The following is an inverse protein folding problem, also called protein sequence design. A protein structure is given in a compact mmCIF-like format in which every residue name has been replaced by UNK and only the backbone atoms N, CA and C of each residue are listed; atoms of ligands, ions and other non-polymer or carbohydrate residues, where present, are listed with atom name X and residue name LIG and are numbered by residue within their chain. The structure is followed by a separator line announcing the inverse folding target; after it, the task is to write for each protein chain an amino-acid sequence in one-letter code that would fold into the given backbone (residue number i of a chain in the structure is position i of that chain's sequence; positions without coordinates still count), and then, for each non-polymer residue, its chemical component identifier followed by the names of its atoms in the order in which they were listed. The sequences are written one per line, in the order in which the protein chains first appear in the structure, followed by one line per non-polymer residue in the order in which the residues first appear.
data_IF_446045364544
#
_entry.id   IF_446045364544
#
_cell.length_a   1.000
_cell.length_b   1.000
_cell.length_c   1.000
_cell.angle_alpha   90.00
_cell.angle_beta   90.00
_cell.angle_gamma   90.00
#
_symmetry.space_group_name_H-M   'P 1'
#
loop_
_entity.id
_entity.type
_entity.pdbx_description
1 polymer ?
#
# COMPACT_ATOMS: atom_id res chain seq x y z
N UNK A 1 20.30 28.74 -69.26
CA UNK A 1 19.26 27.82 -68.14
C UNK A 1 20.19 27.13 -67.77
N UNK A 2 20.05 27.32 -66.05
CA UNK A 2 20.54 26.24 -65.06
C UNK A 2 20.54 27.02 -63.87
N UNK A 3 19.77 26.22 -62.85
CA UNK A 3 18.80 26.58 -61.66
C UNK A 3 19.55 26.92 -60.87
N UNK A 4 19.64 28.18 -59.82
CA UNK A 4 20.00 27.99 -58.23
C UNK A 4 18.89 27.21 -57.64
N UNK A 5 19.50 26.25 -56.74
CA UNK A 5 19.15 25.75 -55.82
C UNK A 5 19.15 26.09 -54.44
N UNK A 6 17.81 26.19 -53.72
CA UNK A 6 17.78 26.70 -52.74
C UNK A 6 18.10 25.95 -51.40
N UNK A 7 18.70 26.35 -50.40
CA UNK A 7 19.01 25.58 -49.22
C UNK A 7 17.54 25.08 -48.48
N UNK A 8 16.62 23.98 -48.52
CA UNK A 8 15.73 23.68 -47.59
C UNK A 8 16.53 23.72 -46.15
N UNK A 9 16.10 24.61 -45.76
CA UNK A 9 16.02 24.57 -43.96
C UNK A 9 15.43 23.70 -43.85
N UNK A 10 16.15 22.14 -42.88
CA UNK A 10 15.92 21.38 -42.21
C UNK A 10 15.44 21.65 -40.52
N UNK A 11 14.25 21.87 -40.83
CA UNK A 11 13.72 22.23 -39.39
C UNK A 11 13.73 20.64 -38.36
N UNK A 12 14.94 20.82 -37.66
CA UNK A 12 15.05 19.95 -36.60
C UNK A 12 14.18 19.68 -35.65
N UNK A 13 12.92 18.60 -36.13
CA UNK A 13 11.91 18.77 -34.83
C UNK A 13 12.76 17.96 -33.81
N UNK A 14 13.58 18.67 -32.81
CA UNK A 14 13.71 18.48 -31.72
C UNK A 14 12.50 17.78 -30.95
N UNK A 15 12.19 16.59 -31.20
CA UNK A 15 11.37 15.51 -30.46
C UNK A 15 11.76 15.72 -29.44
N UNK A 16 10.97 16.81 -27.86
CA UNK A 16 11.13 16.62 -26.52
C UNK A 16 11.07 15.24 -26.07
N UNK A 17 11.90 14.49 -25.82
CA UNK A 17 11.57 13.17 -25.15
C UNK A 17 11.02 13.80 -23.52
N UNK A 18 9.80 13.87 -23.43
CA UNK A 18 9.52 14.56 -22.11
C UNK A 18 9.69 13.50 -21.30
N UNK A 19 11.68 13.34 -20.44
CA UNK A 19 11.49 12.88 -20.02
C UNK A 19 10.29 12.95 -18.51
N UNK A 20 9.67 11.00 -19.11
CA UNK A 20 8.83 10.54 -18.15
C UNK A 20 9.48 10.84 -16.86
N UNK A 21 8.96 11.36 -15.84
CA UNK A 21 9.76 10.94 -14.48
C UNK A 21 8.85 9.68 -13.84
N UNK A 22 10.38 9.42 -12.78
CA UNK A 22 10.47 8.13 -12.63
C UNK A 22 9.28 7.46 -12.14
N UNK A 23 9.07 6.36 -12.62
CA UNK A 23 7.95 5.43 -12.70
C UNK A 23 8.60 4.66 -11.23
N UNK A 24 6.83 4.98 -10.11
CA UNK A 24 7.31 4.31 -8.51
C UNK A 24 7.76 2.47 -9.41
N UNK A 25 8.31 2.64 -8.73
CA UNK A 25 8.85 0.75 -8.68
C UNK A 25 9.10 -0.03 -7.47
N UNK A 26 8.06 -1.22 -7.27
CA UNK A 26 8.52 -1.77 -6.10
C UNK A 26 8.99 -3.27 -6.05
N UNK A 27 9.64 -3.77 -5.24
CA UNK A 27 9.35 -5.29 -5.35
C UNK A 27 7.79 -6.31 -5.95
N UNK A 28 7.91 -7.14 -6.67
CA UNK A 28 7.00 -7.53 -6.65
C UNK A 28 6.33 -8.89 -5.14
N UNK A 29 5.31 -8.90 -5.35
CA UNK A 29 4.57 -10.07 -3.98
C UNK A 29 3.99 -11.49 -4.74
N UNK A 30 5.35 -12.06 -4.04
CA UNK A 30 5.40 -13.72 -4.26
C UNK A 30 4.20 -14.40 -3.54
N UNK A 31 3.40 -14.74 -3.99
CA UNK A 31 1.88 -15.75 -3.88
C UNK A 31 2.62 -17.15 -4.02
N UNK A 32 2.06 -17.87 -2.54
CA UNK A 32 2.24 -18.98 -2.91
C UNK A 32 1.12 -19.83 -3.18
N UNK A 33 1.00 -20.85 -3.90
CA UNK A 33 -0.43 -21.63 -4.48
C UNK A 33 -0.05 -22.70 -3.41
N UNK A 34 -1.19 -22.86 -2.36
CA UNK A 34 -1.35 -23.84 -1.32
C UNK A 34 -1.81 -25.53 -2.28
N UNK A 35 -0.74 -26.60 -2.14
CA UNK A 35 -1.45 -27.79 -2.91
C UNK A 35 -2.46 -28.15 -1.74
N UNK A 36 -3.59 -28.39 -1.96
CA UNK A 36 -5.21 -28.99 -1.01
C UNK A 36 -5.83 -29.82 -1.98
N UNK A 37 -5.68 -31.23 -1.68
CA UNK A 37 -6.75 -31.86 -2.08
C UNK A 37 -7.94 -31.71 -1.42
N UNK A 38 -8.89 -31.23 -2.08
CA UNK A 38 -10.45 -31.69 -1.56
C UNK A 38 -11.09 -30.31 -0.80
N UNK A 39 -11.35 -29.34 -1.60
CA UNK A 39 -12.21 -27.52 -1.72
C UNK A 39 -13.07 -27.44 -0.24
N UNK A 40 -13.13 -28.96 0.71
CA UNK A 40 -14.28 -28.64 1.52
C UNK A 40 -13.66 -28.66 2.91
N UNK A 41 -12.59 -28.76 2.93
CA UNK A 41 -11.48 -28.80 4.22
C UNK A 41 -10.30 -27.62 3.62
N UNK A 42 -10.59 -26.53 4.19
CA UNK A 42 -9.37 -25.42 4.10
C UNK A 42 -8.50 -25.94 5.29
N UNK A 43 -7.40 -26.39 5.19
CA UNK A 43 -6.08 -27.34 5.65
C UNK A 43 -5.23 -25.79 5.44
N UNK A 44 -5.31 -25.03 6.95
CA UNK A 44 -4.84 -23.87 7.30
C UNK A 44 -3.65 -24.21 8.31
N UNK A 45 -2.51 -24.36 8.24
CA UNK A 45 -1.74 -25.30 9.04
C UNK A 45 -2.11 -26.75 9.84
N UNK A 46 -2.26 -26.43 11.44
CA UNK A 46 -3.01 -28.12 12.07
C UNK A 46 -4.63 -27.96 11.97
N UNK A 47 -4.91 -27.00 11.31
CA UNK A 47 -6.66 -26.78 11.67
C UNK A 47 -7.31 -27.09 10.23
N UNK A 48 -8.63 -28.07 9.94
CA UNK A 48 -9.01 -28.47 8.94
C UNK A 48 -10.43 -27.33 9.11
N UNK A 49 -10.67 -26.44 8.12
CA UNK A 49 -11.64 -25.47 8.44
C UNK A 49 -12.75 -25.98 7.31
N UNK A 50 -14.01 -26.51 7.72
CA UNK A 50 -15.25 -26.41 6.98
C UNK A 50 -16.20 -25.85 6.71
N UNK A 51 -16.67 -25.90 5.63
CA UNK A 51 -17.44 -24.35 5.09
C UNK A 51 -18.54 -25.30 3.85
N UNK A 52 -19.78 -24.98 3.61
CA UNK A 52 -20.81 -24.79 2.78
C UNK A 52 -20.59 -24.57 1.62
N UNK A 53 -19.16 -23.58 1.67
CA UNK A 53 -18.98 -22.70 -0.03
C UNK A 53 -17.74 -22.53 0.40
N UNK A 54 -16.73 -21.99 -0.34
CA UNK A 54 -15.61 -21.41 -0.16
C UNK A 54 -15.37 -20.08 0.37
N UNK A 55 -16.81 -19.17 0.83
CA UNK A 55 -16.65 -17.86 1.57
C UNK A 55 -16.90 -17.96 2.62
N UNK A 56 -17.98 -19.25 3.01
CA UNK A 56 -18.07 -19.84 4.52
C UNK A 56 -16.94 -20.69 5.01
N UNK A 57 -15.87 -21.18 4.36
CA UNK A 57 -15.31 -21.41 4.70
C UNK A 57 -13.86 -20.60 5.13
N UNK A 58 -13.37 -19.69 4.08
CA UNK A 58 -13.08 -18.44 4.07
C UNK A 58 -13.05 -17.60 5.54
N UNK A 59 -14.49 -17.24 5.78
CA UNK A 59 -14.81 -16.11 6.59
C UNK A 59 -14.31 -17.07 8.32
N UNK A 60 -14.16 -18.32 8.37
CA UNK A 60 -13.59 -18.64 9.30
C UNK A 60 -12.70 -19.03 9.24
N UNK A 61 -12.01 -18.21 8.59
CA UNK A 61 -9.70 -18.82 8.90
C UNK A 61 -9.95 -16.67 8.98
N UNK A 62 -11.13 -15.95 9.20
CA UNK A 62 -10.52 -14.64 9.49
C UNK A 62 -9.98 -14.41 10.76
N UNK A 63 -10.19 -15.11 11.69
CA UNK A 63 -9.50 -15.01 12.93
C UNK A 63 -7.54 -14.98 12.64
N UNK A 64 -7.49 -15.83 11.92
CA UNK A 64 -6.14 -16.14 11.23
C UNK A 64 -5.32 -15.31 10.05
N UNK A 65 -6.24 -14.00 10.09
CA UNK A 65 -6.43 -12.81 9.01
C UNK A 65 -6.12 -12.91 7.29
N UNK A 66 -7.56 -14.30 6.83
CA UNK A 66 -7.91 -14.52 5.36
C UNK A 66 -8.72 -13.27 5.72
N UNK A 67 -8.94 -12.86 4.12
CA UNK A 67 -10.12 -11.97 3.83
C UNK A 67 -10.70 -12.85 2.55
N UNK A 68 -11.83 -12.91 2.12
CA UNK A 68 -12.92 -13.22 0.98
C UNK A 68 -12.81 -12.12 -0.06
N UNK A 69 -11.75 -11.74 -0.99
CA UNK A 69 -11.72 -10.91 -1.65
C UNK A 69 -11.46 -10.78 -3.00
N UNK A 70 -11.21 -10.10 -4.22
CA UNK A 70 -10.53 -10.61 -5.62
C UNK A 70 -9.58 -10.04 -5.22
N UNK A 71 -8.65 -10.77 -5.29
CA UNK A 71 -7.06 -10.45 -5.25
C UNK A 71 -6.50 -10.21 -6.74
N UNK A 72 -5.68 -9.21 -6.72
CA UNK A 72 -5.37 -8.15 -7.54
C UNK A 72 -4.68 -8.90 -8.69
N UNK A 73 -5.20 -8.41 -10.07
CA UNK A 73 -4.53 -8.77 -11.33
C UNK A 73 -5.50 -9.97 -12.18
N UNK A 74 -5.58 -10.63 -11.33
CA UNK A 74 -5.72 -11.94 -12.58
C UNK A 74 -7.05 -12.47 -12.93
N UNK A 75 -8.52 -12.43 -11.97
CA UNK A 75 -9.62 -12.85 -12.16
C UNK A 75 -10.67 -11.42 -12.05
N UNK A 76 -11.61 -11.74 -11.80
CA UNK A 76 -13.21 -10.74 -11.61
C UNK A 76 -13.50 -12.09 -10.77
N UNK A 77 -13.28 -12.90 -10.08
CA UNK A 77 -13.81 -13.97 -9.00
C UNK A 77 -12.64 -13.70 -7.77
N UNK A 78 -13.74 -13.79 -6.65
CA UNK A 78 -13.34 -13.33 -5.23
C UNK A 78 -12.34 -15.14 -4.78
N UNK A 79 -11.22 -14.91 -4.52
CA UNK A 79 -10.53 -15.86 -3.28
C UNK A 79 -10.21 -15.67 -1.95
N UNK A 80 -9.75 -16.82 -1.40
CA UNK A 80 -9.61 -16.31 0.21
C UNK A 80 -8.11 -16.22 0.33
N UNK A 81 -7.68 -14.76 0.71
CA UNK A 81 -6.69 -14.53 0.70
C UNK A 81 -5.41 -14.12 2.40
N UNK A 82 -4.61 -14.46 2.92
CA UNK A 82 -3.81 -13.91 3.48
C UNK A 82 -3.18 -12.78 3.46
N UNK A 83 -3.29 -11.64 3.65
CA UNK A 83 -2.17 -10.51 3.20
C UNK A 83 -0.84 -10.79 4.02
N UNK A 84 -0.89 -10.87 6.00
CA UNK A 84 0.15 -11.75 6.51
C UNK A 84 0.85 -12.53 6.09
N UNK A 85 0.31 -13.55 5.75
CA UNK A 85 1.16 -14.95 4.83
C UNK A 85 1.44 -15.04 3.16
N UNK A 86 1.19 -13.78 2.45
CA UNK A 86 0.72 -13.49 1.27
C UNK A 86 0.25 -15.14 0.15
N UNK A 87 -0.48 -15.29 1.25
CA UNK A 87 -1.36 -16.88 0.78
C UNK A 87 -2.36 -17.12 0.36
N UNK A 88 -2.52 -17.44 -0.94
CA UNK A 88 -3.79 -17.44 -1.56
C UNK A 88 -4.21 -19.11 -1.68
N UNK A 89 -6.20 -19.41 -1.18
CA UNK A 89 -6.74 -20.30 -1.28
C UNK A 89 -7.52 -20.20 -2.30
N UNK A 90 -7.42 -20.82 -3.43
CA UNK A 90 -7.95 -20.96 -4.90
C UNK A 90 -9.52 -21.26 -4.18
N UNK A 91 -11.07 -21.09 -5.35
CA UNK A 91 -12.02 -21.09 -5.37
C UNK A 91 -12.45 -21.88 -6.54
N UNK A 92 -12.78 -22.82 -6.42
CA UNK A 92 -12.59 -23.78 -7.84
C UNK A 92 -11.84 -23.72 -8.94
N UNK A 93 -10.60 -22.90 -9.24
CA UNK A 93 -9.82 -22.83 -9.69
C UNK A 93 -8.17 -22.47 -9.03
N UNK A 94 -7.22 -23.12 -9.69
CA UNK A 94 -5.49 -23.07 -9.30
C UNK A 94 -5.14 -22.44 -10.17
N UNK A 95 -4.25 -21.23 -9.52
CA UNK A 95 -3.36 -19.80 -10.54
C UNK A 95 -2.52 -20.60 -10.73
N UNK A 96 -1.75 -20.89 -12.22
CA UNK A 96 -0.47 -21.28 -12.63
C UNK A 96 0.39 -20.11 -12.91
N UNK A 97 1.72 -20.44 -13.34
CA UNK A 97 2.44 -19.64 -13.78
C UNK A 97 2.33 -18.50 -14.43
N UNK A 98 1.83 -19.45 -15.68
CA UNK A 98 1.30 -19.06 -16.87
C UNK A 98 0.15 -18.04 -17.15
N UNK A 99 -0.04 -17.76 -16.11
CA UNK A 99 -1.75 -17.09 -16.13
C UNK A 99 -2.61 -18.04 -16.51
N UNK A 100 -2.94 -19.06 -16.57
CA UNK A 100 -3.70 -20.11 -16.81
C UNK A 100 -4.09 -20.00 -15.57
N UNK A 101 -5.97 -20.34 -16.23
CA UNK A 101 -6.56 -21.41 -14.71
C UNK A 101 -6.64 -22.66 -14.93
N UNK A 102 -6.34 -23.45 -14.36
CA UNK A 102 -6.46 -24.81 -13.59
C UNK A 102 -7.63 -24.98 -13.19
N UNK A 103 -8.20 -26.01 -13.75
CA UNK A 103 -9.72 -26.49 -12.74
C UNK A 103 -9.15 -27.33 -12.26
N UNK A 104 -10.07 -28.00 -10.98
CA UNK A 104 -10.05 -29.03 -10.14
C UNK A 104 -9.43 -30.15 -10.55
N UNK A 105 -9.24 -30.66 -11.66
CA UNK A 105 -9.38 -31.94 -12.34
C UNK A 105 -7.86 -31.60 -13.19
N UNK A 106 -7.13 -30.26 -13.42
CA UNK A 106 -5.71 -30.13 -13.23
C UNK A 106 -5.00 -30.67 -12.95
N UNK A 107 -3.88 -31.56 -12.96
CA UNK A 107 -2.65 -31.50 -12.24
C UNK A 107 -1.68 -30.94 -11.90
N UNK A 108 -1.94 -30.71 -9.97
CA UNK A 108 -0.85 -29.89 -9.40
C UNK A 108 0.56 -29.50 -9.74
N UNK A 109 0.68 -30.46 -10.53
CA UNK A 109 2.40 -30.52 -11.19
C UNK A 109 2.24 -29.43 -12.46
N UNK A 110 0.91 -28.75 -13.60
CA UNK A 110 0.60 -27.65 -14.37
C UNK A 110 1.15 -26.50 -13.96
N UNK A 111 1.05 -26.31 -11.83
CA UNK A 111 0.86 -24.78 -11.94
C UNK A 111 2.32 -24.29 -11.25
N UNK A 112 2.81 -23.42 -11.40
CA UNK A 112 4.24 -23.17 -10.54
C UNK A 112 3.28 -23.14 -8.94
N UNK A 113 4.13 -23.29 -8.12
CA UNK A 113 4.48 -23.06 -6.61
C UNK A 113 4.01 -21.76 -6.28
N UNK A 114 5.01 -21.05 -7.12
CA UNK A 114 4.91 -19.24 -6.70
C UNK A 114 4.42 -18.71 -7.75
N UNK A 115 3.83 -18.10 -7.64
CA UNK A 115 4.21 -16.46 -9.08
C UNK A 115 3.86 -15.49 -8.47
N UNK A 116 4.30 -14.11 -9.08
CA UNK A 116 4.76 -13.13 -8.53
C UNK A 116 3.58 -12.07 -9.01
N UNK A 117 3.06 -11.37 -8.06
CA UNK A 117 1.99 -10.27 -8.55
C UNK A 117 2.17 -8.44 -8.18
N UNK A 118 1.40 -7.64 -8.58
CA UNK A 118 1.21 -6.40 -8.11
C UNK A 118 0.41 -5.97 -6.81
N UNK A 119 0.56 -5.31 -6.27
CA UNK A 119 -0.06 -4.71 -5.13
C UNK A 119 -1.87 -4.76 -5.59
N UNK A 120 -2.13 -3.94 -6.86
CA UNK A 120 -3.47 -3.55 -7.58
C UNK A 120 -3.53 -3.75 -9.26
N UNK A 121 -4.40 -3.34 -9.80
CA UNK A 121 -4.39 -3.30 -11.13
C UNK A 121 -3.86 -2.33 -11.84
N UNK A 122 -3.47 -1.08 -10.69
CA UNK A 122 -3.08 0.69 -11.32
C UNK A 122 -1.37 0.32 -11.74
N UNK A 123 -0.27 -1.51 -10.86
CA UNK A 123 0.60 -1.72 -11.58
C UNK A 123 0.93 -2.22 -12.64
N UNK A 124 1.92 -2.26 -13.20
CA UNK A 124 2.77 -3.51 -14.39
C UNK A 124 3.70 -4.19 -13.54
N UNK A 125 3.26 -5.55 -13.58
CA UNK A 125 4.84 -6.30 -13.46
C UNK A 125 5.83 -6.55 -14.30
N UNK A 126 6.79 -6.45 -13.86
CA UNK A 126 8.04 -6.25 -15.22
C UNK A 126 8.15 -7.86 -15.90
N UNK A 127 9.10 -8.12 -16.77
CA UNK A 127 9.05 -8.80 -17.83
C UNK A 127 9.45 -10.25 -16.48
N UNK A 128 10.71 -9.82 -15.93
CA UNK A 128 11.28 -10.77 -14.89
C UNK A 128 10.56 -11.38 -13.63
N UNK A 129 9.27 -11.05 -13.60
CA UNK A 129 8.59 -10.73 -12.84
C UNK A 129 9.27 -10.28 -11.05
N UNK A 130 10.04 -9.77 -11.32
CA UNK A 130 10.57 -9.19 -9.67
C UNK A 130 10.27 -7.70 -9.44
N UNK A 131 9.44 -6.92 -10.15
CA UNK A 131 8.93 -5.56 -9.72
C UNK A 131 8.03 -5.12 -10.25
N UNK A 132 7.29 -4.34 -9.96
CA UNK A 132 5.94 -3.65 -9.85
C UNK A 132 6.28 -2.43 -10.52
N UNK A 133 5.65 -1.70 -11.23
CA UNK A 133 6.15 -0.67 -11.95
C UNK A 133 4.81 0.17 -12.31
N UNK A 134 4.48 1.44 -11.57
CA UNK A 134 3.33 2.60 -12.32
C UNK A 134 3.40 4.03 -12.63
N UNK A 135 2.86 4.33 -13.90
CA UNK A 135 2.98 5.71 -14.59
C UNK A 135 3.24 6.39 -13.08
N UNK A 136 3.68 7.83 -13.03
CA UNK A 136 3.82 9.05 -12.03
C UNK A 136 2.33 9.21 -12.08
N UNK A 137 1.56 9.41 -11.44
CA UNK A 137 0.23 10.05 -10.94
C UNK A 137 0.11 11.56 -11.14
N UNK A 138 -0.29 11.90 -12.21
CA UNK A 138 -0.45 13.75 -11.94
C UNK A 138 -2.35 13.82 -11.62
N UNK A 139 -1.80 13.78 -9.87
CA UNK A 139 -3.05 14.25 -9.62
C UNK A 139 -2.94 16.00 -9.03
N UNK A 140 -4.48 16.26 -8.99
CA UNK A 140 -4.50 17.93 -8.51
C UNK A 140 -4.82 17.85 -6.61
N UNK A 141 -5.32 16.67 -6.66
CA UNK A 141 -4.91 17.03 -4.74
C UNK A 141 -4.30 18.02 -4.23
N UNK A 142 -5.25 18.30 -2.58
CA UNK A 142 -4.33 19.17 -2.11
C UNK A 142 -4.73 18.91 -0.68
N UNK A 143 -3.57 19.10 0.33
CA UNK A 143 -4.37 18.58 1.55
C UNK A 143 -6.15 19.41 1.90
N UNK A 144 -6.52 20.32 1.97
CA UNK A 144 -8.02 21.06 1.61
C UNK A 144 -8.84 19.97 1.10
N UNK A 145 -8.71 19.02 0.08
CA UNK A 145 -9.70 18.35 -0.90
C UNK A 145 -9.85 17.22 -0.41
N UNK A 146 -8.58 16.55 0.19
CA UNK A 146 -9.08 15.13 0.84
C UNK A 146 -9.30 14.61 2.32
N UNK A 147 -9.71 13.33 2.13
CA UNK A 147 -9.97 13.13 3.56
C UNK A 147 -8.77 13.67 4.82
N UNK A 148 -9.11 13.41 5.97
CA UNK A 148 -8.11 13.56 7.09
C UNK A 148 -7.32 12.26 7.27
N UNK A 149 -7.41 11.35 7.22
CA UNK A 149 -7.05 9.59 6.88
C UNK A 149 -6.08 9.69 5.80
N UNK A 150 -6.63 10.30 4.58
CA UNK A 150 -5.58 9.90 3.45
C UNK A 150 -4.73 11.18 3.57
N UNK A 151 -4.86 12.45 4.21
CA UNK A 151 -3.59 13.17 4.32
C UNK A 151 -2.64 12.95 5.32
N UNK A 152 -3.50 12.05 6.61
CA UNK A 152 -2.61 11.44 7.93
C UNK A 152 -1.12 10.35 7.23
N UNK A 153 -1.91 9.51 6.48
CA UNK A 153 -1.06 8.36 5.85
C UNK A 153 -0.15 8.82 4.55
N UNK A 154 -0.72 10.45 3.74
CA UNK A 154 0.59 10.59 3.00
C UNK A 154 1.79 11.58 3.85
N UNK A 155 1.75 11.80 4.97
CA UNK A 155 2.30 12.63 5.58
C UNK A 155 3.32 11.62 6.59
N UNK A 156 2.32 10.53 6.89
CA UNK A 156 3.39 9.16 7.93
C UNK A 156 4.15 8.61 6.86
N UNK A 157 3.63 7.99 5.46
CA UNK A 157 4.75 7.41 4.43
C UNK A 157 5.47 8.62 3.63
N UNK A 158 5.52 9.68 3.43
CA UNK A 158 6.39 10.57 3.40
C UNK A 158 7.74 11.21 4.18
N UNK A 159 7.22 10.68 5.06
CA UNK A 159 8.33 10.55 6.93
C UNK A 159 8.94 9.87 7.59
N UNK A 160 8.11 8.14 7.19
CA UNK A 160 8.83 6.79 7.62
C UNK A 160 9.69 6.22 6.66
N UNK A 161 10.89 5.78 7.05
CA UNK A 161 11.50 4.97 6.29
C UNK A 161 10.78 3.65 5.12
N UNK A 162 11.38 3.16 4.22
CA UNK A 162 11.29 2.27 2.98
C UNK A 162 10.56 1.54 4.20
N UNK A 163 11.20 0.73 4.97
CA UNK A 163 11.33 -0.57 6.07
C UNK A 163 10.64 -0.01 7.04
N UNK A 164 9.98 0.94 7.32
CA UNK A 164 9.33 1.01 8.45
C UNK A 164 8.10 -0.01 8.52
N UNK A 165 7.53 -0.79 9.93
CA UNK A 165 6.53 -1.46 10.07
C UNK A 165 5.69 -0.91 10.35
N UNK A 166 4.50 -1.66 11.06
CA UNK A 166 3.63 -1.26 11.03
C UNK A 166 3.41 -0.43 12.44
N UNK A 167 4.04 -0.49 13.58
CA UNK A 167 4.52 0.59 14.73
C UNK A 167 4.90 1.62 14.51
N UNK A 168 5.95 1.79 13.80
CA UNK A 168 6.70 2.71 13.33
C UNK A 168 5.98 3.58 12.82
N UNK A 169 5.23 2.92 11.90
CA UNK A 169 4.29 4.37 10.79
C UNK A 169 2.62 4.67 11.63
N UNK A 170 2.38 3.61 12.64
CA UNK A 170 1.38 3.74 13.71
C UNK A 170 2.14 5.24 14.69
N UNK A 171 3.17 4.88 15.10
CA UNK A 171 3.80 5.91 16.36
C UNK A 171 3.69 7.31 15.35
N UNK A 172 4.34 7.36 14.25
CA UNK A 172 4.42 8.26 13.97
C UNK A 172 3.06 9.11 13.24
N UNK A 173 1.95 8.20 12.96
CA UNK A 173 0.49 8.95 12.77
C UNK A 173 -0.16 9.27 14.33
N UNK A 174 0.66 9.44 15.42
CA UNK A 174 0.03 9.04 17.12
C UNK A 174 0.38 10.39 17.16
N UNK A 175 1.85 10.72 17.08
CA UNK A 175 2.73 11.94 17.17
C UNK A 175 2.12 13.24 16.69
N UNK A 176 1.76 12.95 15.16
CA UNK A 176 1.00 14.11 14.06
C UNK A 176 -0.08 14.44 14.78
N UNK A 177 -0.92 13.39 15.41
CA UNK A 177 -2.58 13.63 16.01
C UNK A 177 -2.23 14.31 17.37
N UNK A 178 -1.44 13.62 18.10
CA UNK A 178 -1.08 14.24 19.36
C UNK A 178 -0.33 15.91 19.21
N UNK A 179 0.37 16.26 18.42
CA UNK A 179 0.18 17.58 17.77
C UNK A 179 -0.44 18.50 17.17
N UNK A 180 -1.38 17.98 16.42
CA UNK A 180 -2.78 18.30 15.73
C UNK A 180 -3.47 18.72 17.31
N UNK A 181 -3.91 17.59 18.49
CA UNK A 181 -4.61 18.02 19.54
C UNK A 181 -4.20 19.06 20.58
N UNK A 182 -3.01 19.21 20.85
CA UNK A 182 -2.06 19.63 21.60
C UNK A 182 -2.21 20.96 21.32
N UNK A 183 -2.05 21.83 20.07
CA UNK A 183 -2.34 22.93 19.02
C UNK A 183 -3.71 23.39 19.07
N UNK A 184 -4.92 22.43 19.32
CA UNK A 184 -6.11 22.88 19.32
C UNK A 184 -6.40 22.96 17.46
N UNK A 185 -6.12 22.11 16.90
CA UNK A 185 -6.51 22.28 15.49
C UNK A 185 -7.54 20.94 15.83
N UNK A 186 -8.72 21.39 14.41
CA UNK A 186 -9.94 20.55 14.75
C UNK A 186 -9.75 19.13 13.88
N UNK A 187 -8.14 19.28 12.74
CA UNK A 187 -8.59 18.34 12.05
C UNK A 187 -6.38 18.14 11.30
N UNK A 188 -5.85 17.21 11.00
CA UNK A 188 -4.56 17.54 10.32
C UNK A 188 -4.75 18.07 9.17
N UNK A 189 -6.09 18.28 8.23
CA UNK A 189 -6.11 19.07 7.40
C UNK A 189 -5.50 20.74 7.61
N UNK A 190 -6.58 21.45 8.89
CA UNK A 190 -6.22 22.96 8.97
C UNK A 190 -4.96 23.11 9.98
N UNK A 191 -4.60 21.76 10.57
CA UNK A 191 -2.81 21.71 11.03
C UNK A 191 -1.94 22.20 9.92
N UNK A 192 -1.77 21.46 8.60
CA UNK A 192 -1.26 21.59 7.41
C UNK A 192 -1.53 22.68 7.11
N UNK A 193 -2.42 23.34 6.85
CA UNK A 193 -2.78 24.65 6.52
C UNK A 193 -2.55 25.93 6.67
N UNK A 194 -2.57 25.63 8.49
CA UNK A 194 -2.21 26.78 9.23
C UNK A 194 -0.71 26.76 9.53
N UNK A 195 0.34 25.51 9.23
CA UNK A 195 1.36 24.92 9.47
C UNK A 195 1.99 24.57 8.57
N UNK A 196 2.23 25.05 7.54
CA UNK A 196 2.76 24.34 5.88
C UNK A 196 3.92 24.01 6.17
N UNK A 197 4.86 24.25 7.05
CA UNK A 197 5.86 23.76 7.71
C UNK A 197 6.46 22.54 8.78
N UNK A 198 5.13 22.14 9.02
CA UNK A 198 5.30 20.85 10.14
C UNK A 198 5.76 19.85 9.96
N UNK A 199 5.55 19.29 8.66
CA UNK A 199 5.81 18.38 7.62
C UNK A 199 6.83 18.73 6.86
N UNK A 200 7.99 18.01 6.38
CA UNK A 200 9.07 18.03 5.76
C UNK A 200 8.31 17.72 4.59
N UNK A 201 7.67 16.31 4.38
CA UNK A 201 6.88 15.78 3.59
C UNK A 201 6.05 15.85 3.12
N UNK A 202 5.46 16.72 3.65
CA UNK A 202 3.83 17.84 3.11
C UNK A 202 4.67 19.35 2.24
N UNK A 203 5.83 19.65 2.97
CA UNK A 203 6.24 21.21 2.71
C UNK A 203 7.12 20.82 1.38
N UNK A 204 7.62 20.01 1.43
CA UNK A 204 8.82 19.62 0.17
C UNK A 204 7.91 18.83 -0.83
N UNK A 205 6.96 18.65 -0.38
CA UNK A 205 6.05 17.43 -1.55
C UNK A 205 6.92 16.21 -1.80
N UNK A 206 7.43 15.72 -0.99
CA UNK A 206 8.45 14.37 -1.20
C UNK A 206 7.63 13.14 -1.72
N UNK A 207 8.40 12.86 -2.76
CA UNK A 207 7.54 11.76 -3.85
C UNK A 207 6.46 10.36 -2.98
N UNK A 208 7.43 9.73 -1.79
CA UNK A 208 6.24 9.38 -1.06
C UNK A 208 4.89 9.72 -1.21
N UNK A 209 4.95 11.00 -0.41
CA UNK A 209 3.66 12.08 0.23
C UNK A 209 2.71 11.90 -0.92
N UNK A 210 3.62 12.49 -2.33
CA UNK A 210 2.66 12.84 -3.35
C UNK A 210 2.11 11.14 -3.66
N UNK A 211 3.11 10.10 -3.62
CA UNK A 211 2.35 8.52 -4.03
C UNK A 211 1.20 8.68 -3.27
N UNK A 212 0.77 8.89 -2.30
CA UNK A 212 -0.21 8.11 -0.96
C UNK A 212 -1.34 9.48 -1.87
N UNK A 213 -0.92 10.55 -1.84
CA UNK A 213 -2.07 11.72 -1.84
C UNK A 213 -2.64 11.80 -3.42
N UNK A 214 -1.23 10.69 -4.74
CA UNK A 214 -2.09 10.42 -5.70
C UNK A 214 -3.26 9.08 -5.48
N UNK A 215 -3.07 8.05 -4.48
CA UNK A 215 -3.67 6.71 -4.35
C UNK A 215 -5.12 6.72 -4.21
N UNK A 216 -5.78 5.80 -4.40
CA UNK A 216 -6.73 5.43 -3.50
C UNK A 216 -6.26 4.71 -2.05
N UNK A 217 -5.79 5.24 -1.25
CA UNK A 217 -5.04 4.92 0.18
C UNK A 217 -5.27 3.39 0.76
N UNK A 218 -6.60 3.52 0.83
CA UNK A 218 -7.32 2.28 1.73
C UNK A 218 -6.99 0.76 0.81
N UNK A 219 -7.24 0.83 -0.83
CA UNK A 219 -6.60 -0.01 -1.79
C UNK A 219 -5.32 -0.09 -2.20
N UNK A 220 -4.18 0.96 -2.07
CA UNK A 220 -3.26 0.80 -2.66
C UNK A 220 -2.18 0.57 -1.31
N UNK A 221 -2.69 0.95 0.02
CA UNK A 221 -1.58 1.29 1.02
C UNK A 221 -2.13 0.75 2.49
N UNK A 222 -3.23 -0.50 2.28
CA UNK A 222 -4.06 -0.88 3.16
C UNK A 222 -3.35 -0.90 5.28
N UNK A 223 -2.20 -1.51 4.59
CA UNK A 223 -0.90 -1.22 6.68
C UNK A 223 -1.01 0.18 6.70
N UNK A 224 -0.64 0.53 5.65
CA UNK A 224 -0.50 2.29 6.36
C UNK A 224 -1.73 2.72 6.69
N UNK A 225 -2.87 3.00 5.83
CA UNK A 225 -4.37 3.22 6.35
C UNK A 225 -5.11 2.78 7.37
N UNK A 226 -4.72 1.56 7.95
CA UNK A 226 -4.90 1.08 8.76
C UNK A 226 -3.93 1.19 10.47
N UNK A 227 -2.48 1.94 9.82
CA UNK A 227 -1.55 2.01 11.09
C UNK A 227 -2.39 3.78 11.20
N UNK A 228 -3.22 4.76 10.37
CA UNK A 228 -3.42 5.95 10.32
C UNK A 228 -4.91 5.93 11.30
N UNK A 229 -5.90 5.15 11.02
CA UNK A 229 -6.97 5.11 11.22
C UNK A 229 -6.61 4.09 13.52
N UNK A 230 -5.90 3.45 13.30
CA UNK A 230 -5.17 3.49 15.18
C UNK A 230 -5.39 4.71 15.52
N UNK A 231 -4.49 6.15 15.10
CA UNK A 231 -4.18 6.71 15.76
C UNK A 231 -5.24 7.58 15.60
N UNK A 232 -6.32 7.84 15.06
CA UNK A 232 -7.43 8.45 14.57
C UNK A 232 -8.65 7.90 15.49
N UNK A 233 -8.36 6.75 16.09
CA UNK A 233 -9.42 6.17 16.62
C UNK A 233 -9.26 6.55 18.19
N UNK A 234 -10.44 6.74 19.10
CA UNK A 234 -10.45 7.06 20.61
C UNK A 234 -9.59 5.95 21.47
N UNK A 235 -10.02 4.50 20.97
CA UNK A 235 -9.51 3.58 21.33
C UNK A 235 -8.07 3.01 21.28
N UNK A 236 -7.70 3.42 19.83
CA UNK A 236 -6.55 3.36 19.38
C UNK A 236 -5.42 3.04 20.50
N UNK A 237 -4.17 2.36 20.13
CA UNK A 237 -2.94 2.05 21.07
C UNK A 237 -1.83 3.04 20.59
N UNK A 238 -1.77 3.87 21.29
CA UNK A 238 -0.42 4.80 21.06
C UNK A 238 0.95 4.21 20.87
N UNK A 239 1.16 4.25 19.85
CA UNK A 239 2.64 3.83 19.52
C UNK A 239 3.90 4.61 19.27
N UNK A 240 3.19 5.62 19.94
CA UNK A 240 4.07 7.29 19.99
C UNK A 240 4.74 7.10 21.44
N UNK A 241 3.94 6.37 22.45
CA UNK A 241 4.41 6.73 23.79
C UNK A 241 4.08 7.68 24.02
N UNK A 242 2.91 8.39 23.94
CA UNK A 242 3.48 10.41 24.53
C UNK A 242 3.92 10.75 23.15
N UNK A 243 5.03 10.51 22.90
CA UNK A 243 5.69 11.24 21.74
C UNK A 243 4.87 12.35 20.61
N UNK A 244 5.18 14.07 21.31
CA UNK A 244 4.74 14.84 19.95
C UNK A 244 5.36 15.05 18.84
N UNK A 245 6.83 14.81 18.56
CA UNK A 245 7.48 14.72 17.59
C UNK A 245 8.10 12.86 17.77
N UNK A 246 8.57 12.98 16.55
CA UNK A 246 9.16 12.03 16.25
C UNK A 246 10.82 12.36 15.60
N UNK A 247 12.39 11.80 16.32
CA UNK A 247 13.17 11.75 15.11
C UNK A 247 13.20 10.03 15.12
N UNK A 248 14.08 9.29 13.73
CA UNK A 248 14.47 8.31 13.86
C UNK A 248 14.75 7.67 15.16
N UNK A 249 15.33 7.88 16.35
CA UNK A 249 16.16 7.59 17.08
C UNK A 249 14.55 7.30 18.90
N UNK A 250 13.61 7.99 18.06
CA UNK A 250 12.71 7.83 19.94
C UNK A 250 11.75 6.52 19.80
N UNK A 251 11.30 5.71 18.60
CA UNK A 251 10.76 5.15 18.06
C UNK A 251 11.30 3.42 19.22
N UNK A 252 12.10 3.36 19.86
CA UNK A 252 13.03 2.33 20.27
C UNK A 252 12.22 1.86 22.15
N UNK A 253 11.35 2.65 22.46
CA UNK A 253 10.84 2.34 23.92
C UNK A 253 9.30 2.65 23.69
N UNK A 254 8.50 1.47 24.23
CA UNK A 254 7.48 1.51 24.67
C UNK A 254 7.39 2.02 25.74
N UNK A 255 5.79 3.21 25.72
CA UNK A 255 5.63 3.15 26.69
C UNK A 255 3.94 3.72 26.94
N UNK A 256 3.67 4.30 28.51
CA UNK A 256 2.50 4.50 28.60
C UNK A 256 1.94 5.49 28.20
N UNK A 257 0.47 5.63 28.01
CA UNK A 257 -0.48 6.77 27.54
C UNK A 257 -0.16 7.61 28.84
N UNK A 258 0.58 8.46 29.48
CA UNK A 258 0.73 9.18 30.49
C UNK A 258 0.09 10.63 30.40
N UNK A 259 -0.81 11.19 31.54
CA UNK A 259 -1.50 12.48 30.95
C UNK A 259 -0.98 14.13 31.40
N UNK A 260 0.90 13.82 31.56
CA UNK A 260 1.49 14.82 31.91
C UNK A 260 2.76 15.01 30.66
N UNK A 261 2.95 16.17 29.88
CA UNK A 261 3.56 16.92 29.33
C UNK A 261 5.27 16.08 29.53
N UNK A 262 6.24 16.14 28.85
CA UNK A 262 7.44 15.99 28.70
C UNK A 262 7.55 16.99 27.63
N UNK A 263 8.21 18.02 27.88
CA UNK A 263 8.58 19.06 26.68
C UNK A 263 10.00 18.68 26.29
N UNK A 264 9.90 17.93 25.47
CA UNK A 264 11.54 18.57 24.83
C UNK A 264 12.11 19.31 23.06
N UNK A 265 12.17 20.56 23.48
CA UNK A 265 12.57 21.73 22.60
C UNK A 265 13.37 21.10 21.15
#
# INVERSE_FOLDING_TARGET
MKRSIPLGANLLLVSSILCAKPAETIPSIPIINYKNDLAYIIVAGPEVVHGFNYEDACSKLASYGYTWKIVPHKSADPACYSPSDNVLMGANTWYCADSTLAYYNTPWWLCSETFHTCPNRTWKLSIDDLSCSRPNLTCSETPATVSEEKLLAAIVYGEASVNSTFEEKAAIANAVIRFRDSNKFDSVNTLVEKRPYYSAAVHNKVERYRLVMCSNVEIEYPELYNAVLNALEPEGVDFANGGCFWDGYDLKTLGEKTSTLSLWL
#
